data_IF_562099442127
#
_entry.id   IF_562099442127
#
_cell.length_a   1.000
_cell.length_b   1.000
_cell.length_c   1.000
_cell.angle_alpha   90.00
_cell.angle_beta   90.00
_cell.angle_gamma   90.00
#
_symmetry.space_group_name_H-M   'P 1'
#
loop_
_entity.id
_entity.type
_entity.pdbx_description
1 polymer ?
#
# COMPACT_ATOMS: atom_id res chain seq x y z
N UNK A 1 -13.23 -62.81 10.06
CA UNK A 1 -12.06 -61.64 10.10
C UNK A 1 -12.23 -60.92 9.10
N UNK A 2 -13.00 -60.05 9.01
CA UNK A 2 -13.59 -58.84 7.68
C UNK A 2 -12.55 -58.42 7.74
N UNK A 3 -12.29 -57.75 6.05
CA UNK A 3 -11.14 -57.06 5.83
C UNK A 3 -11.47 -55.76 5.92
N UNK A 4 -10.59 -54.99 6.85
CA UNK A 4 -10.94 -53.67 7.44
C UNK A 4 -10.55 -52.13 6.36
N UNK A 5 -11.54 -51.82 5.39
CA UNK A 5 -12.32 -51.15 4.50
C UNK A 5 -11.01 -50.22 4.70
N UNK A 6 -10.54 -49.46 3.17
CA UNK A 6 -9.68 -48.21 3.23
C UNK A 6 -9.60 -46.97 3.94
N UNK A 7 -11.42 -47.32 4.12
CA UNK A 7 -11.50 -45.71 5.20
C UNK A 7 -11.45 -45.99 6.41
N UNK A 8 -11.70 -47.14 7.20
CA UNK A 8 -11.33 -47.55 8.96
C UNK A 8 -10.08 -46.88 8.70
N UNK A 9 -9.02 -47.38 7.61
CA UNK A 9 -7.35 -46.95 7.95
C UNK A 9 -6.76 -45.33 7.66
N UNK A 10 -7.40 -45.38 7.02
CA UNK A 10 -7.60 -43.52 6.70
C UNK A 10 -7.95 -42.69 8.12
N UNK A 11 -9.41 -43.35 8.71
CA UNK A 11 -9.87 -42.35 9.82
C UNK A 11 -9.11 -42.79 10.88
N UNK A 12 -8.18 -44.54 11.19
CA UNK A 12 -7.31 -44.65 12.11
C UNK A 12 -5.41 -43.74 11.87
N UNK A 13 -5.63 -43.63 10.93
CA UNK A 13 -4.65 -43.15 10.75
C UNK A 13 -4.48 -41.34 10.65
N UNK A 14 -6.15 -40.88 10.49
CA UNK A 14 -6.43 -39.74 11.13
C UNK A 14 -6.74 -39.12 12.54
N UNK A 15 -7.17 -40.35 13.20
CA UNK A 15 -7.56 -40.37 14.94
C UNK A 15 -6.29 -41.11 15.54
N UNK A 16 -5.60 -40.09 16.50
CA UNK A 16 -4.69 -40.53 16.92
C UNK A 16 -4.76 -41.69 18.03
N UNK A 17 -5.29 -43.01 17.73
CA UNK A 17 -5.74 -44.15 18.21
C UNK A 17 -4.61 -45.50 17.75
N UNK A 18 -3.36 -45.13 18.25
CA UNK A 18 -2.24 -46.25 16.97
C UNK A 18 -2.87 -47.49 17.77
N UNK A 19 -2.56 -47.56 19.12
CA UNK A 19 -3.10 -49.17 19.90
C UNK A 19 -4.90 -49.50 19.79
N UNK A 20 -5.59 -49.03 18.82
CA UNK A 20 -7.41 -49.59 19.31
C UNK A 20 -7.83 -48.78 20.28
N UNK A 21 -9.00 -49.66 20.50
CA UNK A 21 -10.01 -49.29 21.54
C UNK A 21 -9.86 -50.00 22.47
N UNK A 22 -8.59 -50.82 22.95
CA UNK A 22 -8.70 -51.51 23.86
C UNK A 22 -8.32 -51.41 25.20
N UNK A 23 -7.50 -50.39 25.68
CA UNK A 23 -7.11 -49.22 26.39
C UNK A 23 -7.06 -48.42 26.83
N UNK A 24 -8.16 -47.54 26.33
CA UNK A 24 -8.77 -46.34 26.97
C UNK A 24 -9.87 -46.26 27.86
N UNK A 25 -9.75 -45.69 28.86
CA UNK A 25 -11.32 -45.44 29.75
C UNK A 25 -11.62 -44.10 28.96
N UNK A 26 -12.93 -44.41 29.25
CA UNK A 26 -14.33 -43.39 28.62
C UNK A 26 -13.56 -42.16 28.94
N UNK A 27 -13.51 -41.04 29.89
CA UNK A 27 -12.49 -40.25 30.28
C UNK A 27 -11.48 -39.92 29.16
N UNK A 28 -10.55 -40.68 28.66
CA UNK A 28 -8.98 -40.78 28.52
C UNK A 28 -9.56 -40.27 26.96
N UNK A 29 -10.69 -41.10 26.44
CA UNK A 29 -10.90 -41.06 24.60
C UNK A 29 -11.58 -39.70 24.53
N UNK A 30 -12.43 -39.49 25.76
CA UNK A 30 -13.18 -37.74 25.56
C UNK A 30 -11.87 -36.56 25.42
N UNK A 31 -10.89 -36.88 26.07
CA UNK A 31 -9.86 -35.92 26.35
C UNK A 31 -9.19 -36.08 25.16
N UNK A 32 -8.87 -37.13 24.62
CA UNK A 32 -8.44 -37.46 23.24
C UNK A 32 -8.84 -36.57 22.05
N UNK A 33 -10.11 -36.86 21.70
CA UNK A 33 -10.98 -35.90 21.31
C UNK A 33 -10.80 -34.46 21.00
N UNK A 34 -11.03 -34.37 22.80
CA UNK A 34 -11.23 -32.45 22.44
C UNK A 34 -9.75 -31.47 22.19
N UNK A 35 -8.71 -32.80 22.44
CA UNK A 35 -7.38 -32.34 22.40
C UNK A 35 -6.63 -32.13 20.69
N UNK A 36 -7.61 -33.57 20.15
CA UNK A 36 -7.44 -33.76 18.69
C UNK A 36 -7.98 -31.92 17.89
N UNK A 37 -9.25 -31.66 18.20
CA UNK A 37 -9.63 -31.06 17.68
C UNK A 37 -9.66 -29.57 17.92
N UNK A 38 -8.91 -29.30 19.09
CA UNK A 38 -7.78 -28.23 19.82
C UNK A 38 -6.26 -28.09 18.48
N UNK A 39 -6.12 -29.60 18.54
CA UNK A 39 -5.05 -29.10 17.65
C UNK A 39 -5.17 -28.87 16.41
N UNK A 40 -5.88 -29.58 15.50
CA UNK A 40 -7.11 -29.50 14.70
C UNK A 40 -6.75 -28.10 13.98
N UNK A 41 -7.64 -27.03 15.09
CA UNK A 41 -8.14 -25.97 15.04
C UNK A 41 -6.70 -24.75 14.59
N UNK A 42 -5.96 -24.87 15.61
CA UNK A 42 -4.59 -24.15 15.52
C UNK A 42 -3.84 -24.49 14.23
N UNK A 43 -3.82 -26.28 13.46
CA UNK A 43 -2.70 -26.47 12.59
C UNK A 43 -3.84 -25.51 11.49
N UNK A 44 -4.62 -25.59 11.39
CA UNK A 44 -5.95 -24.98 10.33
C UNK A 44 -6.18 -23.41 10.27
N UNK A 45 -5.87 -22.75 11.73
CA UNK A 45 -5.06 -21.30 11.54
C UNK A 45 -3.76 -21.10 10.98
N UNK A 46 -2.94 -21.57 11.10
CA UNK A 46 -1.48 -21.67 10.92
C UNK A 46 -1.51 -21.90 9.30
N UNK A 47 -2.38 -23.22 8.86
CA UNK A 47 -2.28 -23.30 7.39
C UNK A 47 -3.09 -22.21 6.23
N UNK A 48 -4.07 -21.78 7.08
CA UNK A 48 -4.37 -20.22 6.83
C UNK A 48 -3.65 -19.15 6.47
N UNK A 49 -2.99 -19.12 7.66
CA UNK A 49 -2.31 -17.68 7.41
C UNK A 49 -0.86 -17.97 7.05
N UNK A 50 -0.42 -18.93 6.83
CA UNK A 50 0.91 -19.43 5.79
C UNK A 50 0.37 -19.52 4.01
N UNK A 51 -1.16 -20.10 4.10
CA UNK A 51 -1.71 -19.82 2.90
C UNK A 51 -1.73 -18.69 2.09
N UNK A 52 -2.27 -17.38 3.07
CA UNK A 52 -2.56 -16.05 2.67
C UNK A 52 -1.32 -15.64 2.26
N UNK A 53 -0.02 -15.90 3.05
CA UNK A 53 1.04 -15.59 2.87
C UNK A 53 1.57 -15.91 1.70
N UNK A 54 1.32 -16.98 1.03
CA UNK A 54 1.85 -17.57 0.06
C UNK A 54 0.77 -17.04 -1.03
N UNK A 55 -0.16 -16.69 -0.86
CA UNK A 55 -1.02 -15.49 -2.12
C UNK A 55 -0.54 -14.85 -2.64
N UNK A 56 0.53 -13.51 -1.21
CA UNK A 56 1.14 -12.48 -1.45
C UNK A 56 1.87 -12.59 -2.63
N UNK A 57 2.82 -13.75 -2.68
CA UNK A 57 3.94 -13.83 -3.47
C UNK A 57 3.87 -13.47 -4.79
N UNK A 58 3.02 -13.91 -5.44
CA UNK A 58 2.62 -13.75 -6.80
C UNK A 58 1.51 -13.42 -7.51
N UNK A 59 1.01 -11.96 -8.01
CA UNK A 59 -0.07 -11.53 -8.19
C UNK A 59 -0.86 -12.41 -9.46
N UNK A 60 -2.29 -12.36 -9.67
CA UNK A 60 -3.37 -13.32 -9.96
C UNK A 60 -3.34 -14.92 -9.56
N UNK A 61 -4.16 -15.28 -10.41
CA UNK A 61 -4.58 -17.27 -9.90
C UNK A 61 -2.84 -17.39 -9.50
N UNK A 62 -1.99 -17.16 -10.04
CA UNK A 62 -0.45 -18.24 -9.33
C UNK A 62 -0.66 -17.76 -8.39
N UNK A 63 -0.63 -16.53 -7.97
CA UNK A 63 -0.47 -16.26 -6.22
C UNK A 63 -1.84 -17.41 -5.19
N UNK A 64 -2.62 -17.55 -5.80
CA UNK A 64 -3.42 -18.43 -5.26
C UNK A 64 -3.59 -20.11 -4.95
N UNK A 65 -2.75 -20.49 -6.30
CA UNK A 65 -2.19 -21.69 -6.15
C UNK A 65 -0.77 -21.67 -4.77
N UNK A 66 0.04 -20.94 -4.99
CA UNK A 66 1.48 -20.84 -4.19
C UNK A 66 0.65 -21.26 -2.81
N UNK A 67 -0.25 -20.14 -2.77
CA UNK A 67 -0.98 -20.20 -1.10
C UNK A 67 -1.67 -21.02 -0.84
N UNK A 68 -2.56 -21.82 -1.84
CA UNK A 68 -2.52 -23.18 -1.12
C UNK A 68 -1.64 -24.26 -1.00
N UNK A 69 -0.86 -24.37 -1.48
CA UNK A 69 0.45 -25.02 -1.58
C UNK A 69 0.82 -25.16 -0.70
N UNK A 70 1.29 -23.88 -0.04
CA UNK A 70 2.05 -23.56 1.21
C UNK A 70 1.29 -23.48 2.69
N UNK A 71 0.18 -22.95 2.53
CA UNK A 71 -0.49 -23.17 3.26
C UNK A 71 -1.13 -24.89 3.59
N UNK A 72 -0.87 -25.51 2.83
CA UNK A 72 -1.39 -27.04 2.96
C UNK A 72 -0.28 -27.64 3.70
N UNK A 73 0.72 -27.08 3.26
CA UNK A 73 2.49 -27.80 3.39
C UNK A 73 2.01 -27.75 5.36
N UNK A 74 2.06 -26.26 5.84
CA UNK A 74 2.25 -25.90 6.77
C UNK A 74 1.10 -26.04 7.67
N UNK A 75 -0.15 -26.39 7.21
CA UNK A 75 -0.97 -27.24 8.17
C UNK A 75 -0.42 -28.60 8.19
N UNK A 76 0.07 -29.59 7.30
CA UNK A 76 0.49 -30.54 7.37
C UNK A 76 2.00 -30.98 8.12
N UNK A 77 2.32 -30.06 8.13
CA UNK A 77 3.89 -29.84 9.20
C UNK A 77 3.38 -29.59 10.60
N UNK A 78 2.43 -29.20 10.69
CA UNK A 78 1.99 -28.89 12.45
C UNK A 78 1.40 -29.48 12.91
N UNK A 79 0.40 -30.23 11.64
CA UNK A 79 -0.67 -31.46 12.34
C UNK A 79 0.28 -32.39 12.25
N UNK A 80 1.10 -32.81 11.36
CA UNK A 80 2.11 -34.03 12.02
C UNK A 80 2.62 -34.30 13.03
N UNK A 81 3.33 -32.59 13.44
CA UNK A 81 4.38 -32.55 14.38
C UNK A 81 3.57 -32.66 15.66
N UNK A 82 2.09 -31.87 15.61
CA UNK A 82 1.14 -31.68 17.35
C UNK A 82 0.36 -33.23 17.40
N UNK A 83 0.24 -34.16 16.42
CA UNK A 83 -0.10 -35.63 15.90
C UNK A 83 0.71 -36.63 16.91
N UNK A 84 2.04 -36.35 15.91
CA UNK A 84 3.14 -36.94 16.77
C UNK A 84 3.75 -36.85 18.00
N UNK A 85 3.41 -35.51 18.79
CA UNK A 85 3.86 -35.17 19.95
C UNK A 85 2.47 -36.03 20.83
N UNK A 86 1.15 -35.85 20.53
CA UNK A 86 0.24 -36.16 21.18
C UNK A 86 0.24 -38.14 21.82
N UNK A 87 1.01 -38.51 20.44
CA UNK A 87 1.44 -39.98 20.22
C UNK A 87 2.57 -39.81 21.01
N UNK A 88 3.28 -39.15 21.37
CA UNK A 88 5.12 -39.48 21.94
C UNK A 88 4.86 -39.56 23.63
N UNK A 89 4.36 -40.22 24.44
CA UNK A 89 4.53 -40.61 25.38
C UNK A 89 4.02 -41.71 26.33
N UNK A 90 4.63 -42.82 26.10
CA UNK A 90 4.62 -44.07 27.10
C UNK A 90 5.78 -44.81 27.66
N UNK A 91 7.31 -44.93 26.82
CA UNK A 91 8.16 -45.86 27.48
C UNK A 91 9.67 -44.67 27.40
N UNK A 92 10.00 -44.81 28.32
CA UNK A 92 11.12 -44.33 29.11
C UNK A 92 11.46 -43.53 29.81
N UNK A 93 12.60 -44.00 31.07
CA UNK A 93 12.69 -42.94 32.02
C UNK A 93 13.92 -42.48 31.45
N UNK A 94 13.84 -41.04 31.44
CA UNK A 94 14.90 -39.44 31.23
C UNK A 94 14.70 -38.46 30.94
N UNK A 95 14.93 -37.56 32.67
CA UNK A 95 13.57 -36.31 32.22
C UNK A 95 14.68 -35.15 31.03
N UNK A 96 15.77 -35.35 30.88
CA UNK A 96 15.89 -34.14 29.63
C UNK A 96 15.67 -34.12 28.29
N UNK A 97 14.94 -35.18 27.77
CA UNK A 97 14.40 -34.93 26.87
C UNK A 97 13.11 -34.63 26.20
N UNK A 98 12.51 -34.77 27.65
CA UNK A 98 10.95 -34.08 27.54
C UNK A 98 10.65 -32.33 27.86
N UNK A 99 11.94 -31.65 28.04
CA UNK A 99 11.92 -30.02 27.96
C UNK A 99 12.20 -29.82 26.82
N UNK A 100 13.61 -30.40 25.93
CA UNK A 100 13.51 -30.17 24.72
C UNK A 100 12.53 -29.87 23.42
N UNK A 101 10.75 -31.21 23.59
CA UNK A 101 10.51 -30.68 22.69
C UNK A 101 9.23 -29.49 22.82
N UNK A 102 9.12 -29.44 24.22
CA UNK A 102 8.23 -28.61 24.71
C UNK A 102 8.55 -26.72 24.24
N UNK A 103 10.16 -26.51 24.11
CA UNK A 103 11.11 -25.91 23.68
C UNK A 103 11.13 -25.86 22.36
N UNK A 104 11.35 -26.78 21.78
CA UNK A 104 10.97 -26.43 20.22
C UNK A 104 9.52 -26.12 19.90
N UNK A 105 8.40 -26.33 20.59
CA UNK A 105 6.95 -25.94 20.08
C UNK A 105 6.92 -24.55 20.19
N UNK A 106 7.56 -24.04 21.62
CA UNK A 106 7.55 -22.83 21.87
C UNK A 106 8.02 -22.08 20.95
N UNK A 107 9.05 -22.32 20.55
CA UNK A 107 10.38 -21.69 19.63
C UNK A 107 9.22 -21.29 17.96
N UNK A 108 8.52 -22.37 17.87
CA UNK A 108 8.18 -23.08 16.00
C UNK A 108 6.78 -21.64 16.63
N UNK A 109 5.95 -21.80 17.45
CA UNK A 109 4.93 -20.97 17.61
C UNK A 109 5.61 -19.64 17.61
N UNK A 110 6.29 -19.25 18.68
CA UNK A 110 7.09 -17.78 18.37
C UNK A 110 7.11 -17.64 17.77
N UNK A 111 8.32 -18.53 16.52
CA UNK A 111 8.53 -17.94 15.24
C UNK A 111 7.62 -17.27 13.80
N UNK A 112 6.26 -18.69 14.35
CA UNK A 112 4.82 -18.06 13.43
C UNK A 112 4.27 -16.64 13.83
N UNK A 113 4.43 -17.06 15.29
CA UNK A 113 3.68 -15.22 15.87
C UNK A 113 4.96 -14.03 15.27
N UNK A 114 6.01 -14.63 15.21
CA UNK A 114 6.74 -13.27 14.80
C UNK A 114 6.63 -12.42 13.40
N UNK A 115 6.81 -14.32 12.54
CA UNK A 115 6.76 -13.76 10.79
C UNK A 115 5.49 -13.42 11.01
N UNK A 116 4.36 -13.95 11.43
CA UNK A 116 2.82 -13.46 11.28
C UNK A 116 2.30 -11.70 11.50
N UNK A 117 2.88 -11.52 13.12
CA UNK A 117 2.66 -10.21 12.95
C UNK A 117 2.55 -8.80 12.59
N UNK A 118 3.84 -8.43 11.76
CA UNK A 118 3.95 -7.61 10.83
C UNK A 118 2.70 -7.54 9.84
N UNK A 119 2.60 -8.67 9.25
CA UNK A 119 1.13 -9.10 8.53
C UNK A 119 -0.07 -8.50 8.94
N UNK A 120 -0.58 -9.10 10.30
CA UNK A 120 -1.27 -8.98 11.18
C UNK A 120 -1.89 -7.78 11.31
N UNK A 121 -0.75 -7.06 11.94
CA UNK A 121 -0.49 -5.64 11.83
C UNK A 121 -1.00 -4.80 10.52
N UNK A 122 -0.85 -5.09 9.43
CA UNK A 122 -0.74 -4.66 7.90
C UNK A 122 -2.41 -4.69 7.96
N UNK A 123 -3.03 -5.76 7.94
CA UNK A 123 -4.38 -5.96 8.34
C UNK A 123 -5.46 -4.99 8.89
N UNK A 124 -5.20 -5.06 10.00
CA UNK A 124 -5.87 -4.21 11.31
C UNK A 124 -6.15 -2.17 10.70
N UNK A 125 -4.52 -1.96 10.64
CA UNK A 125 -4.35 -0.93 9.96
C UNK A 125 -4.73 -0.36 8.39
N UNK A 126 -5.07 -1.41 7.67
CA UNK A 126 -5.36 -1.20 6.23
C UNK A 126 -5.99 -0.22 6.14
N UNK A 127 -7.45 0.01 6.41
CA UNK A 127 -8.15 1.30 6.58
C UNK A 127 -7.51 2.77 6.70
N UNK A 128 -6.83 2.74 7.84
CA UNK A 128 -6.16 3.71 8.25
C UNK A 128 -4.55 3.87 7.47
N UNK A 129 -3.57 2.97 7.06
CA UNK A 129 -2.30 3.63 6.06
C UNK A 129 -3.45 3.77 4.58
N UNK A 130 -4.05 3.71 4.14
CA UNK A 130 -5.00 3.74 2.89
C UNK A 130 -5.40 5.42 3.08
N UNK A 131 -6.14 5.66 4.34
CA UNK A 131 -6.30 7.06 4.96
C UNK A 131 -5.52 7.68 4.55
N UNK A 132 -4.25 7.43 5.12
CA UNK A 132 -3.03 8.58 5.43
C UNK A 132 -2.34 8.94 3.56
N UNK A 133 -2.27 7.59 3.03
CA UNK A 133 -1.48 7.61 1.84
C UNK A 133 -2.36 8.30 1.04
N UNK A 134 -3.58 8.15 0.77
CA UNK A 134 -4.92 9.40 0.28
C UNK A 134 -4.40 10.83 0.60
N UNK A 135 -4.14 10.89 2.26
CA UNK A 135 -4.20 12.64 2.79
C UNK A 135 -2.92 12.80 2.21
N UNK A 136 -1.92 12.38 1.86
CA UNK A 136 -0.19 12.51 1.37
C UNK A 136 -0.29 13.06 -0.30
N UNK A 137 -1.05 12.00 -0.70
CA UNK A 137 -1.35 11.90 -2.29
C UNK A 137 -1.79 13.05 -2.41
N UNK A 138 -3.04 13.19 -1.53
CA UNK A 138 -3.86 14.83 -2.53
C UNK A 138 -3.44 15.90 -1.36
N UNK A 139 -2.34 15.90 -0.26
CA UNK A 139 -1.71 17.60 -0.30
C UNK A 139 -0.60 17.64 -1.48
N UNK A 140 0.14 16.60 -1.69
CA UNK A 140 1.34 16.76 -2.51
C UNK A 140 0.86 17.07 -4.29
N UNK A 141 -0.15 16.76 -4.70
CA UNK A 141 -1.01 17.10 -5.75
C UNK A 141 -1.58 18.60 -5.82
N UNK A 142 -2.49 18.81 -4.46
CA UNK A 142 -2.53 20.02 -4.63
C UNK A 142 -1.75 21.26 -4.33
N UNK A 143 -0.47 20.84 -3.62
CA UNK A 143 1.06 21.89 -3.12
C UNK A 143 1.63 21.84 -4.71
N UNK A 144 1.08 20.98 -5.79
CA UNK A 144 1.60 21.33 -6.81
C UNK A 144 1.13 21.54 -7.76
N UNK A 145 -0.36 21.74 -7.79
CA UNK A 145 -1.04 22.36 -8.87
C UNK A 145 -0.99 24.25 -8.28
N UNK A 146 -0.84 24.34 -7.24
CA UNK A 146 -1.06 25.53 -6.44
C UNK A 146 0.73 26.48 -6.71
N UNK A 147 1.52 25.39 -6.92
CA UNK A 147 2.95 25.91 -7.66
C UNK A 147 3.01 26.38 -8.89
N UNK A 148 2.19 25.31 -9.86
CA UNK A 148 1.89 25.72 -11.41
C UNK A 148 1.38 27.09 -11.44
N UNK A 149 0.15 26.93 -10.61
CA UNK A 149 -0.90 28.28 -11.15
C UNK A 149 -0.52 29.97 -10.59
N UNK A 150 0.88 29.50 -9.36
CA UNK A 150 1.34 30.69 -8.81
C UNK A 150 2.47 31.56 -9.54
N UNK A 151 3.17 30.17 -10.44
CA UNK A 151 3.95 30.52 -11.20
C UNK A 151 3.85 31.41 -12.47
N UNK A 152 2.56 30.97 -13.56
CA UNK A 152 1.74 31.62 -14.37
C UNK A 152 1.11 32.73 -13.70
N UNK A 153 0.01 32.76 -12.45
CA UNK A 153 -0.30 34.30 -12.18
C UNK A 153 0.84 35.36 -12.10
N UNK A 154 2.42 35.05 -11.04
CA UNK A 154 3.32 36.13 -10.76
C UNK A 154 3.48 36.61 -12.65
N UNK A 155 3.47 35.46 -13.59
CA UNK A 155 4.18 36.02 -14.57
C UNK A 155 2.82 37.07 -15.45
N UNK A 156 1.80 36.57 -14.83
CA UNK A 156 0.43 37.62 -15.79
C UNK A 156 0.61 38.90 -15.15
N UNK A 157 0.72 38.50 -13.72
CA UNK A 157 0.72 40.27 -13.10
C UNK A 157 2.20 41.01 -13.35
N UNK A 158 2.93 40.25 -13.72
CA UNK A 158 4.17 41.00 -14.29
C UNK A 158 3.85 42.08 -15.75
N UNK A 159 3.22 41.05 -16.81
CA UNK A 159 2.38 41.67 -17.99
C UNK A 159 1.56 42.45 -17.52
N UNK A 160 0.24 42.63 -16.82
CA UNK A 160 -0.39 43.09 -16.42
C UNK A 160 -0.21 44.16 -15.70
N UNK A 161 1.02 44.75 -14.91
CA UNK A 161 1.50 46.00 -14.29
C UNK A 161 2.20 46.58 -15.91
N UNK A 162 2.80 45.76 -16.58
CA UNK A 162 3.50 46.61 -17.91
C UNK A 162 2.47 47.39 -18.83
N UNK A 163 1.29 46.14 -19.33
CA UNK A 163 0.06 46.81 -19.79
C UNK A 163 -0.27 48.14 -19.16
N UNK A 164 -0.85 48.01 -17.78
CA UNK A 164 -1.08 49.17 -17.40
C UNK A 164 -0.43 50.44 -17.44
N UNK A 165 0.94 50.16 -16.96
CA UNK A 165 1.84 51.37 -16.94
C UNK A 165 2.10 51.70 -18.67
N UNK A 166 1.56 51.24 -19.59
CA UNK A 166 1.74 51.65 -21.22
C UNK A 166 0.10 52.40 -21.37
N UNK A 167 -0.66 51.69 -20.77
CA UNK A 167 -2.29 52.38 -20.90
C UNK A 167 -2.46 53.78 -20.10
N UNK A 168 -1.57 54.01 -19.42
CA UNK A 168 -1.13 55.12 -18.72
C UNK A 168 -0.28 56.53 -18.88
N UNK A 169 0.63 55.66 -19.29
CA UNK A 169 1.47 56.18 -20.68
C UNK A 169 0.90 57.04 -21.87
N UNK A 170 0.29 56.12 -22.24
CA UNK A 170 -0.83 56.47 -23.66
C UNK A 170 -1.83 57.30 -23.52
N UNK A 171 -2.66 57.49 -22.41
CA UNK A 171 -3.39 58.55 -21.98
C UNK A 171 -2.54 60.23 -22.03
N UNK A 172 -1.11 60.00 -21.34
CA UNK A 172 -0.64 60.73 -21.35
C UNK A 172 0.02 61.71 -22.32
N UNK A 173 0.70 60.50 -23.41
CA UNK A 173 0.57 61.09 -24.50
C UNK A 173 -0.27 61.59 -25.60
N UNK A 174 -1.47 61.12 -25.56
CA UNK A 174 -2.57 61.64 -26.52
C UNK A 174 -3.09 63.09 -25.99
N UNK A 175 -3.14 63.21 -24.25
CA UNK A 175 -3.33 64.47 -23.92
C UNK A 175 -2.14 65.55 -24.34
N UNK A 176 -1.05 65.56 -24.73
CA UNK A 176 -0.28 65.93 -24.94
C UNK A 176 0.93 66.04 -23.82
N UNK A 177 0.47 65.47 -22.88
CA UNK A 177 1.40 65.61 -21.67
C UNK A 177 2.43 64.58 -21.72
N UNK A 178 2.94 63.80 -22.92
CA UNK A 178 3.51 62.17 -22.71
C UNK A 178 4.98 63.41 -23.35
N UNK A 179 6.15 62.69 -23.67
CA UNK A 179 7.54 62.46 -24.15
C UNK A 179 7.43 63.12 -25.37
N UNK A 180 6.50 63.25 -26.66
CA UNK A 180 6.46 64.23 -27.72
C UNK A 180 5.78 65.86 -27.61
N UNK A 181 5.15 65.64 -26.28
CA UNK A 181 4.69 66.98 -26.36
C UNK A 181 3.71 67.50 -27.10
N UNK A 182 3.34 66.90 -27.78
CA UNK A 182 1.98 66.70 -29.12
C UNK A 182 1.04 66.57 -28.39
N UNK A 183 0.18 67.15 -28.95
CA UNK A 183 -1.63 66.65 -29.13
C UNK A 183 -2.22 65.73 -29.82
N UNK A 184 -2.32 64.71 -29.26
CA UNK A 184 -3.55 63.97 -30.40
C UNK A 184 -2.49 62.82 -30.71
N UNK A 185 -3.29 62.11 -31.81
CA UNK A 185 -2.55 60.81 -32.08
C UNK A 185 -1.46 60.90 -32.83
N UNK A 186 -0.52 60.67 -32.62
CA UNK A 186 0.71 60.82 -33.68
C UNK A 186 1.60 59.10 -32.93
N UNK A 187 2.86 59.21 -34.25
CA UNK A 187 3.95 57.97 -34.33
C UNK A 187 3.88 57.13 -32.77
N UNK A 188 3.90 58.15 -31.32
CA UNK A 188 4.32 57.68 -30.37
C UNK A 188 3.53 57.12 -29.90
N UNK A 189 2.02 57.11 -29.85
CA UNK A 189 0.30 56.98 -29.21
C UNK A 189 0.26 55.26 -30.13
N UNK A 190 0.70 55.28 -31.23
CA UNK A 190 0.63 54.10 -32.43
C UNK A 190 1.55 53.52 -31.90
N UNK A 191 2.46 53.44 -32.28
CA UNK A 191 3.64 52.99 -31.51
C UNK A 191 2.94 51.90 -29.61
N UNK A 192 2.75 52.83 -29.01
CA UNK A 192 2.20 52.32 -27.77
C UNK A 192 0.91 51.51 -27.60
N UNK A 193 0.39 51.81 -28.68
CA UNK A 193 -0.98 50.66 -28.68
C UNK A 193 -0.68 49.31 -29.25
N UNK A 194 0.33 49.45 -30.30
CA UNK A 194 0.48 48.42 -30.74
C UNK A 194 1.37 47.60 -29.88
N UNK A 195 2.24 48.21 -28.73
CA UNK A 195 3.03 47.41 -28.07
C UNK A 195 2.11 46.66 -27.06
N UNK A 196 0.75 47.52 -26.46
CA UNK A 196 -0.30 46.74 -25.54
C UNK A 196 -1.16 45.56 -26.48
N UNK A 197 -1.43 45.60 -27.53
CA UNK A 197 -1.86 44.43 -28.58
C UNK A 197 -0.91 43.61 -28.19
N UNK A 198 0.28 43.51 -28.50
CA UNK A 198 1.23 42.55 -28.62
C UNK A 198 1.52 41.91 -26.40
N UNK A 199 1.46 42.58 -26.01
CA UNK A 199 1.74 42.16 -24.40
C UNK A 199 0.16 41.87 -24.26
N UNK A 200 -0.95 41.90 -24.80
CA UNK A 200 -2.30 41.57 -24.18
C UNK A 200 -1.97 40.14 -25.41
N UNK A 201 -1.73 39.85 -26.09
CA UNK A 201 -1.83 38.42 -27.09
C UNK A 201 -0.59 37.86 -26.29
N UNK A 202 0.67 38.33 -25.66
CA UNK A 202 0.88 37.66 -24.69
C UNK A 202 0.90 36.75 -23.70
N UNK A 203 -0.06 37.56 -23.17
CA UNK A 203 -0.77 37.80 -22.04
C UNK A 203 -1.96 36.34 -22.61
N UNK A 204 -2.80 36.98 -22.93
CA UNK A 204 -3.47 35.76 -23.40
C UNK A 204 -2.83 34.03 -24.21
N UNK A 205 -1.70 34.25 -24.52
CA UNK A 205 -0.90 32.62 -25.15
C UNK A 205 0.02 32.51 -23.17
N UNK A 206 0.20 32.93 -22.20
CA UNK A 206 0.70 32.62 -21.21
C UNK A 206 -0.46 32.06 -20.75
N UNK A 207 -1.71 32.81 -20.41
CA UNK A 207 -2.66 32.24 -19.66
C UNK A 207 -3.58 30.17 -20.50
N UNK A 208 -3.04 30.61 -21.62
CA UNK A 208 -3.76 29.09 -22.76
C UNK A 208 -2.07 28.10 -22.19
N UNK A 209 -1.37 29.23 -21.90
CA UNK A 209 -0.18 27.89 -21.82
C UNK A 209 -0.21 27.74 -20.31
N UNK A 210 -0.41 28.06 -19.31
CA UNK A 210 -1.14 27.34 -17.66
C UNK A 210 -1.82 26.90 -17.90
N UNK A 211 -3.09 27.32 -18.40
CA UNK A 211 -3.91 25.88 -18.41
C UNK A 211 -3.70 24.23 -18.65
N UNK A 212 -3.04 24.55 -20.19
CA UNK A 212 -2.62 23.23 -21.00
C UNK A 212 -1.94 22.64 -19.75
N UNK A 213 -0.28 23.16 -19.40
CA UNK A 213 0.22 22.37 -18.13
C UNK A 213 -0.52 22.15 -17.31
N UNK A 214 -1.65 22.55 -16.42
CA UNK A 214 -2.25 22.14 -15.19
C UNK A 214 -3.11 20.90 -15.90
N UNK A 215 -3.69 21.40 -17.14
CA UNK A 215 -4.04 20.06 -17.49
C UNK A 215 -3.41 19.20 -17.70
N UNK A 216 -2.09 19.02 -18.53
CA UNK A 216 -1.01 18.04 -18.74
C UNK A 216 -0.69 17.37 -17.44
N UNK A 217 -0.54 18.34 -16.28
CA UNK A 217 -0.57 17.74 -14.73
C UNK A 217 -1.87 16.74 -14.17
N UNK A 218 -2.89 17.14 -14.41
CA UNK A 218 -4.02 16.69 -13.82
C UNK A 218 -4.11 15.49 -14.73
N UNK A 219 -4.01 15.01 -16.11
CA UNK A 219 -4.20 14.03 -17.06
C UNK A 219 -3.11 13.18 -16.20
N UNK A 220 -1.51 13.70 -16.36
CA UNK A 220 -0.47 12.16 -15.16
C UNK A 220 -0.99 11.93 -14.37
N UNK A 221 -1.65 12.56 -13.42
CA UNK A 221 -2.18 12.09 -12.03
C UNK A 221 -3.62 11.22 -12.37
N UNK A 222 -4.09 11.76 -13.09
CA UNK A 222 -5.31 10.73 -13.13
C UNK A 222 -4.69 9.68 -14.29
N UNK A 223 -3.63 9.16 -14.58
CA UNK A 223 -3.31 8.20 -15.51
C UNK A 223 -2.67 7.48 -14.52
N UNK A 224 -1.83 7.88 -13.16
CA UNK A 224 -1.03 7.44 -12.30
C UNK A 224 0.46 7.24 -12.82
N UNK A 225 0.87 7.88 -13.68
CA UNK A 225 2.08 8.35 -14.09
C UNK A 225 3.07 8.82 -13.47
N UNK A 226 2.78 8.32 -11.99
CA UNK A 226 3.85 8.99 -10.65
C UNK A 226 5.50 9.43 -11.14
N UNK A 227 5.97 8.90 -12.06
CA UNK A 227 7.87 8.98 -12.19
C UNK A 227 7.71 10.03 -13.57
N UNK A 228 6.55 9.87 -14.49
CA UNK A 228 6.24 11.29 -14.86
C UNK A 228 6.25 12.24 -14.02
N UNK A 229 5.35 12.57 -13.20
CA UNK A 229 5.30 13.58 -12.14
C UNK A 229 6.37 13.90 -11.80
N UNK A 230 7.12 13.56 -11.22
CA UNK A 230 8.01 13.44 -10.89
C UNK A 230 9.75 14.03 -11.39
N UNK A 231 9.42 13.26 -13.03
CA UNK A 231 10.23 14.00 -13.62
C UNK A 231 10.22 15.58 -14.25
N UNK A 232 9.35 15.61 -14.53
CA UNK A 232 8.78 17.00 -15.24
C UNK A 232 7.95 17.81 -14.50
N UNK A 233 7.27 17.53 -13.23
CA UNK A 233 7.04 18.72 -12.04
C UNK A 233 7.70 18.64 -11.12
N UNK A 234 8.78 17.74 -10.51
CA UNK A 234 9.78 17.64 -9.51
C UNK A 234 8.84 17.07 -8.33
N UNK A 235 7.91 16.86 -8.41
CA UNK A 235 6.91 15.99 -7.39
C UNK A 235 6.61 15.12 -6.84
N UNK A 236 7.20 14.55 -5.72
CA UNK A 236 6.91 12.62 -5.57
C UNK A 236 6.06 12.85 -5.12
N UNK A 237 5.19 11.76 -6.22
CA UNK A 237 3.67 11.62 -4.98
C UNK A 237 3.89 10.19 -4.76
N UNK A 238 3.65 9.75 -3.00
CA UNK A 238 3.98 8.08 -2.73
C UNK A 238 3.35 7.67 -3.61
N UNK A 239 3.62 6.71 -3.71
CA UNK A 239 3.49 5.16 -3.93
C UNK A 239 2.95 3.89 -3.39
N UNK A 240 1.50 3.12 -3.93
CA UNK A 240 0.98 2.27 -2.81
C UNK A 240 1.67 1.30 -2.82
N UNK A 241 2.56 0.99 -2.51
CA UNK A 241 3.68 -0.13 -2.94
C UNK A 241 3.92 -1.03 -0.78
N UNK A 242 3.92 -2.13 -0.95
CA UNK A 242 3.82 -2.99 0.22
C UNK A 242 5.23 -2.44 1.00
N UNK A 243 6.47 -1.89 0.46
CA UNK A 243 7.17 -1.10 1.67
C UNK A 243 7.03 -0.09 2.04
N UNK A 244 6.17 0.80 1.13
CA UNK A 244 5.63 2.30 1.97
C UNK A 244 4.81 1.94 2.71
N UNK A 245 4.00 0.82 2.67
CA UNK A 245 2.80 0.23 3.42
C UNK A 245 3.83 -0.28 4.52
N UNK A 246 4.48 -0.91 4.65
CA UNK A 246 5.47 -1.24 6.01
C UNK A 246 6.39 0.11 6.86
N UNK A 247 6.70 1.03 5.89
CA UNK A 247 6.93 2.24 6.62
C UNK A 247 6.01 2.96 7.59
N UNK A 248 4.51 2.94 7.42
CA UNK A 248 4.11 3.97 8.08
C UNK A 248 2.93 3.25 8.83
N UNK A 249 3.27 1.55 9.40
CA UNK A 249 3.01 0.89 10.35
C UNK A 249 3.38 1.56 11.45
N UNK A 250 2.63 1.73 12.99
CA UNK A 250 3.08 2.56 13.74
C UNK A 250 4.07 1.87 14.69
N UNK A 251 5.45 3.01 14.66
CA UNK A 251 6.64 2.12 15.38
C UNK A 251 6.74 2.33 16.41
N UNK A 252 6.92 1.12 17.37
CA UNK A 252 7.16 1.10 18.60
C UNK A 252 7.05 2.16 19.31
N UNK A 253 7.01 3.21 20.23
CA UNK A 253 7.61 4.08 20.55
C UNK A 253 8.38 3.21 21.81
N UNK A 254 9.88 3.60 22.22
CA UNK A 254 10.40 2.62 22.86
C UNK A 254 9.82 2.82 24.66
#
# INVERSE_FOLDING_TARGET
>A
MLPKSRWERLRRFFSLQPFGDEMLTPGVQMWLYAAWILVMAMALLEGCAWGWFGSGVASGWPGVVIGIALGGLAFLIIWALDASLMTSNLTGHGGGKKISLIVVRLALTGFSVWLTAPYLAQFVFRADIEADLRRDQNLAIDQARQAIAARTEAKLNDLHKTIQADREGLILEVSGRGRSKRYGDGLTSNAIRERILALEAEAQKLESAGQNELAAFNQAVAQGQFDLVKVRWGVDIPSDSPVERAARLPKKTP
#
